data_IF_016005785805
#
_entry.id   IF_016005785805
#
_cell.length_a   1.000
_cell.length_b   1.000
_cell.length_c   1.000
_cell.angle_alpha   90.00
_cell.angle_beta   90.00
_cell.angle_gamma   90.00
#
_symmetry.space_group_name_H-M   'P 1'
#
loop_
_entity.id
_entity.type
_entity.pdbx_description
1 polymer ?
#
# COMPACT_ATOMS: atom_id res chain seq x y z
N UNK A 1 15.18 -66.47 7.57
CA UNK A 1 14.75 -65.43 8.68
C UNK A 1 14.28 -64.67 7.98
N UNK A 2 12.60 -64.18 8.16
CA UNK A 2 12.23 -63.20 7.21
C UNK A 2 11.92 -61.94 7.99
N UNK A 3 13.26 -60.92 7.61
CA UNK A 3 13.44 -59.40 8.26
C UNK A 3 12.05 -58.69 8.66
N UNK A 4 10.79 -58.68 7.83
CA UNK A 4 9.26 -58.20 7.91
C UNK A 4 8.90 -58.85 9.66
N UNK A 5 8.97 -60.44 9.77
CA UNK A 5 8.96 -60.51 11.07
C UNK A 5 10.12 -60.48 12.19
N UNK A 6 11.21 -60.18 12.22
CA UNK A 6 11.95 -59.57 13.25
C UNK A 6 11.48 -58.12 14.09
N UNK A 7 11.30 -57.44 12.47
CA UNK A 7 11.11 -55.78 12.49
C UNK A 7 9.50 -55.97 13.42
N UNK A 8 8.77 -56.82 13.53
CA UNK A 8 7.55 -56.55 13.98
C UNK A 8 7.53 -57.12 14.98
N UNK A 9 8.59 -58.08 15.61
CA UNK A 9 8.59 -58.34 16.58
C UNK A 9 9.53 -57.48 17.74
N UNK A 10 10.64 -57.31 17.15
CA UNK A 10 11.31 -55.90 17.76
C UNK A 10 10.40 -54.72 18.58
N UNK A 11 9.54 -54.26 17.37
CA UNK A 11 8.41 -53.15 17.74
C UNK A 11 7.63 -53.36 19.38
N UNK A 12 6.69 -55.10 19.18
CA UNK A 12 6.04 -55.28 19.84
C UNK A 12 7.16 -55.63 21.05
N UNK A 13 8.00 -56.33 21.28
CA UNK A 13 8.85 -56.23 22.48
C UNK A 13 9.60 -54.66 23.27
N UNK A 14 9.25 -54.05 22.39
CA UNK A 14 9.89 -52.61 23.14
C UNK A 14 8.68 -51.48 22.70
N UNK A 15 7.59 -51.71 23.88
CA UNK A 15 6.48 -50.55 23.05
C UNK A 15 6.70 -48.92 23.18
N UNK A 16 7.58 -48.65 24.52
CA UNK A 16 7.75 -47.67 24.39
C UNK A 16 8.74 -46.83 23.69
N UNK A 17 9.85 -47.31 23.41
CA UNK A 17 10.61 -46.78 22.49
C UNK A 17 9.99 -46.78 21.17
N UNK A 18 9.34 -47.88 20.68
CA UNK A 18 8.70 -47.81 19.51
C UNK A 18 8.00 -46.70 19.12
N UNK A 19 6.63 -46.37 20.27
CA UNK A 19 5.89 -45.32 20.25
C UNK A 19 6.79 -43.85 20.29
N UNK A 20 7.95 -43.86 20.94
CA UNK A 20 8.36 -42.47 21.10
C UNK A 20 9.43 -42.20 19.51
N UNK A 21 9.51 -43.52 19.04
CA UNK A 21 10.42 -43.20 17.74
C UNK A 21 9.05 -42.97 16.77
N UNK A 22 8.05 -43.00 16.22
CA UNK A 22 6.86 -43.12 15.69
C UNK A 22 6.91 -41.74 15.95
N UNK A 23 6.76 -41.37 17.64
CA UNK A 23 5.91 -39.85 17.48
C UNK A 23 7.46 -39.01 17.45
N UNK A 24 8.44 -39.22 17.11
CA UNK A 24 9.55 -38.59 16.48
C UNK A 24 9.44 -37.95 14.86
N UNK A 25 9.29 -39.53 14.53
CA UNK A 25 9.21 -39.37 12.86
C UNK A 25 7.57 -38.51 12.70
N UNK A 26 6.66 -38.47 12.99
CA UNK A 26 5.44 -37.55 13.05
C UNK A 26 5.70 -36.49 13.08
N UNK A 27 6.51 -36.03 14.43
CA UNK A 27 6.54 -34.50 14.67
C UNK A 27 7.66 -34.03 13.58
N UNK A 28 8.72 -34.67 12.73
CA UNK A 28 9.53 -34.19 12.05
C UNK A 28 8.96 -34.13 10.80
N UNK A 29 8.18 -34.84 9.82
CA UNK A 29 7.20 -34.92 8.71
C UNK A 29 6.24 -34.17 9.42
N UNK A 30 5.57 -33.63 10.29
CA UNK A 30 4.52 -32.52 10.20
C UNK A 30 5.49 -31.18 10.03
N UNK A 31 6.86 -30.94 10.92
CA UNK A 31 7.37 -29.95 10.90
C UNK A 31 7.62 -29.17 9.61
N UNK A 32 8.26 -30.27 8.72
CA UNK A 32 8.40 -30.30 7.46
C UNK A 32 7.15 -29.90 6.56
N UNK A 33 6.10 -30.79 6.69
CA UNK A 33 5.18 -30.62 5.89
C UNK A 33 4.69 -28.81 6.11
N UNK A 34 4.73 -28.61 7.42
CA UNK A 34 3.94 -27.13 7.91
C UNK A 34 5.43 -26.19 6.99
N UNK A 35 6.55 -25.93 7.38
CA UNK A 35 7.41 -24.88 6.36
C UNK A 35 7.13 -25.53 4.73
N UNK A 36 7.04 -26.58 4.24
CA UNK A 36 6.51 -25.99 2.60
C UNK A 36 5.45 -25.51 2.62
N UNK A 37 3.85 -25.99 3.61
CA UNK A 37 3.23 -25.56 3.47
C UNK A 37 3.00 -23.59 3.28
N UNK A 38 3.55 -23.51 4.51
CA UNK A 38 4.00 -22.25 4.49
C UNK A 38 4.71 -21.30 3.75
N UNK A 39 5.86 -21.47 3.21
CA UNK A 39 6.15 -21.20 2.16
C UNK A 39 5.73 -21.20 1.26
N UNK A 40 4.91 -22.11 0.38
CA UNK A 40 3.65 -21.77 -0.61
C UNK A 40 2.37 -21.09 -0.34
N UNK A 41 2.52 -20.90 0.90
CA UNK A 41 1.48 -19.53 1.02
C UNK A 41 1.58 -18.31 0.88
N UNK A 42 2.83 -18.36 1.73
CA UNK A 42 3.84 -16.83 1.63
C UNK A 42 3.92 -16.54 -0.11
N UNK A 43 4.21 -17.53 -1.28
CA UNK A 43 4.55 -17.08 -2.20
C UNK A 43 3.01 -17.00 -2.93
N UNK A 44 2.17 -17.20 -2.78
CA UNK A 44 1.23 -17.19 -3.61
C UNK A 44 0.38 -15.76 -2.98
N UNK A 45 0.30 -15.45 -1.49
CA UNK A 45 -0.31 -13.94 -1.27
C UNK A 45 1.07 -13.16 -1.63
N UNK A 46 2.39 -13.17 -2.00
CA UNK A 46 3.05 -12.59 -2.75
C UNK A 46 2.39 -12.05 -3.77
N UNK A 47 2.46 -13.23 -4.79
CA UNK A 47 2.17 -13.30 -6.31
C UNK A 47 0.84 -12.79 -6.48
N UNK A 48 -0.44 -12.97 -5.46
CA UNK A 48 -1.36 -12.43 -5.48
C UNK A 48 -1.42 -10.48 -5.36
N UNK A 49 -0.34 -9.86 -4.85
CA UNK A 49 -0.38 -8.80 -4.36
C UNK A 49 0.61 -7.88 -5.30
N UNK A 50 1.38 -8.92 -5.86
CA UNK A 50 2.63 -7.77 -7.08
C UNK A 50 1.28 -8.36 -8.16
N UNK A 51 0.83 -8.67 -8.64
CA UNK A 51 0.05 -8.83 -10.06
C UNK A 51 -0.44 -7.82 -10.76
N UNK A 52 0.28 -7.88 -11.94
CA UNK A 52 0.07 -6.83 -12.99
C UNK A 52 0.81 -5.35 -12.62
N UNK A 53 1.91 -5.35 -11.55
CA UNK A 53 2.69 -4.57 -11.62
C UNK A 53 4.10 -4.82 -11.68
N UNK A 54 4.24 -4.08 -12.83
CA UNK A 54 5.87 -4.17 -13.26
C UNK A 54 7.09 -3.61 -12.20
N UNK A 55 6.38 -2.29 -11.48
CA UNK A 55 7.51 -1.13 -11.78
C UNK A 55 6.87 -0.36 -10.30
N UNK A 56 7.24 0.68 -9.62
CA UNK A 56 6.43 1.27 -8.63
C UNK A 56 7.60 2.34 -8.78
N UNK A 57 6.70 3.74 -8.85
CA UNK A 57 7.64 4.95 -9.15
C UNK A 57 7.13 5.60 -7.81
N UNK A 58 8.65 6.32 -6.81
CA UNK A 58 7.67 7.09 -5.86
C UNK A 58 9.21 8.56 -5.67
N UNK A 59 8.71 9.06 -4.07
CA UNK A 59 9.93 10.15 -4.03
C UNK A 59 11.07 9.26 -4.01
N UNK A 60 12.66 9.95 -4.35
CA UNK A 60 13.61 9.31 -3.85
C UNK A 60 13.94 8.58 -2.52
N UNK A 61 13.83 7.65 -2.28
CA UNK A 61 14.26 6.72 -0.85
C UNK A 61 14.81 5.31 -0.88
N UNK A 62 14.39 4.87 -0.16
CA UNK A 62 15.10 3.17 -0.37
C UNK A 62 13.75 2.59 -1.19
N UNK A 63 14.22 1.73 -2.68
CA UNK A 63 13.55 0.42 -2.90
C UNK A 63 12.30 0.10 -2.33
N UNK A 64 12.93 -0.50 -1.13
CA UNK A 64 12.28 -1.52 -0.77
C UNK A 64 11.11 -0.67 0.16
N UNK A 65 11.67 0.57 1.02
CA UNK A 65 10.59 1.18 1.66
C UNK A 65 9.26 1.09 0.92
N UNK A 66 9.35 1.75 -0.30
CA UNK A 66 8.59 2.14 -2.07
C UNK A 66 7.57 0.86 -1.72
N UNK A 67 8.17 -0.55 -2.14
CA UNK A 67 7.64 -1.51 -2.36
C UNK A 67 6.52 -2.27 -0.99
N UNK A 68 7.08 -1.79 -0.32
CA UNK A 68 6.29 -1.84 1.48
C UNK A 68 4.88 -1.07 1.64
N UNK A 69 5.10 0.57 0.75
CA UNK A 69 4.53 1.25 1.20
C UNK A 69 3.32 1.28 -0.07
N UNK A 70 3.52 0.97 -1.10
CA UNK A 70 2.87 1.38 -2.12
C UNK A 70 2.28 -0.13 -2.84
N UNK A 71 2.92 -1.30 -2.51
CA UNK A 71 2.20 -2.48 -2.93
C UNK A 71 1.73 -3.37 -1.33
N UNK A 72 2.21 -3.19 -0.20
CA UNK A 72 2.20 -3.76 0.44
C UNK A 72 0.71 -2.88 1.90
N UNK A 73 1.56 -1.60 1.53
CA UNK A 73 0.59 -0.93 2.10
C UNK A 73 0.93 -0.76 3.87
N UNK A 74 2.36 -1.36 4.09
CA UNK A 74 2.32 -1.57 5.83
C UNK A 74 3.52 -0.52 6.09
N UNK A 75 4.03 -0.09 5.16
CA UNK A 75 5.17 1.33 6.01
C UNK A 75 4.80 2.63 5.22
N UNK A 76 5.27 3.62 5.78
CA UNK A 76 5.78 4.97 5.34
C UNK A 76 6.26 4.82 4.35
N UNK A 77 5.35 6.43 2.89
CA UNK A 77 5.82 6.38 1.61
C UNK A 77 7.20 7.01 1.84
N UNK A 78 8.08 7.15 0.86
CA UNK A 78 9.31 7.96 0.74
C UNK A 78 8.92 9.25 0.86
N UNK A 79 8.09 10.39 0.60
CA UNK A 79 7.59 11.17 0.14
C UNK A 79 6.37 11.36 -1.13
N UNK A 80 6.42 12.71 -1.64
CA UNK A 80 5.43 12.86 -2.33
C UNK A 80 6.22 13.04 -3.80
N UNK A 81 5.53 12.77 -4.77
CA UNK A 81 6.08 13.35 -6.24
C UNK A 81 5.22 14.06 -6.86
N UNK A 82 5.43 15.32 -7.62
CA UNK A 82 4.47 16.14 -8.07
C UNK A 82 3.65 15.52 -9.38
N UNK A 83 2.27 15.91 -9.94
CA UNK A 83 1.92 15.46 -10.62
C UNK A 83 2.68 15.75 -12.12
N UNK A 84 3.00 15.94 -11.88
CA UNK A 84 3.85 16.73 -13.50
C UNK A 84 4.81 16.04 -13.85
N UNK A 85 5.65 15.39 -12.94
CA UNK A 85 6.71 14.52 -12.94
C UNK A 85 6.26 12.88 -13.51
N UNK A 86 4.49 12.87 -12.87
CA UNK A 86 4.36 11.45 -12.99
C UNK A 86 3.71 11.35 -14.41
N UNK A 87 2.54 12.60 -15.02
CA UNK A 87 2.41 12.80 -16.16
C UNK A 87 3.54 12.67 -17.28
N UNK A 88 4.99 12.79 -17.01
CA UNK A 88 6.30 12.72 -17.98
C UNK A 88 5.96 11.33 -17.99
N UNK A 89 5.77 10.53 -17.15
CA UNK A 89 6.50 9.33 -16.44
C UNK A 89 4.98 7.97 -17.54
N UNK A 90 4.11 8.70 -17.50
CA UNK A 90 2.80 8.19 -17.84
C UNK A 90 2.71 8.33 -19.20
N UNK A 91 3.69 9.25 -20.14
CA UNK A 91 3.33 9.37 -21.23
C UNK A 91 4.93 9.12 -21.80
N UNK A 92 5.57 8.25 -20.89
CA UNK A 92 6.62 7.43 -21.37
C UNK A 92 5.96 6.30 -22.58
N UNK A 93 6.70 5.87 -24.07
CA UNK A 93 6.38 5.00 -24.82
C UNK A 93 6.38 3.37 -24.00
N UNK A 94 7.44 3.42 -22.96
CA UNK A 94 7.27 1.74 -22.43
C UNK A 94 6.26 1.95 -21.63
N UNK A 95 5.49 2.65 -21.02
CA UNK A 95 4.64 2.53 -20.32
C UNK A 95 3.13 2.15 -20.84
N UNK A 96 2.77 0.88 -20.49
CA UNK A 96 1.44 0.16 -20.96
C UNK A 96 0.18 0.53 -19.79
N UNK A 97 0.13 0.94 -18.48
CA UNK A 97 -1.16 1.85 -18.00
C UNK A 97 0.33 1.73 -16.32
N UNK A 98 -0.63 2.90 -15.62
CA UNK A 98 -0.55 3.68 -14.76
C UNK A 98 -1.35 3.61 -13.55
N UNK A 99 -1.37 3.50 -12.49
CA UNK A 99 -2.41 3.52 -11.34
C UNK A 99 -1.82 4.88 -10.23
N UNK A 100 -2.18 5.94 -10.16
CA UNK A 100 -1.66 6.90 -8.62
C UNK A 100 -2.24 6.47 -7.60
N UNK A 101 -1.46 6.57 -6.56
CA UNK A 101 -1.50 6.43 -4.92
C UNK A 101 -1.59 7.57 -4.24
N UNK A 102 -2.88 7.63 -3.49
CA UNK A 102 -2.36 9.15 -2.98
C UNK A 102 -2.68 8.55 -1.39
N UNK A 103 -2.00 8.54 -0.53
CA UNK A 103 -1.61 8.53 1.16
C UNK A 103 -1.74 9.94 1.53
N UNK A 104 -2.42 9.89 2.97
CA UNK A 104 -2.71 10.66 3.86
C UNK A 104 -3.03 10.59 5.44
N UNK A 105 -4.28 9.61 4.96
CA UNK A 105 -5.29 9.50 6.35
C UNK A 105 -5.70 7.90 6.52
N UNK A 106 -5.55 7.50 8.05
CA UNK A 106 -5.94 6.43 8.22
C UNK A 106 -7.13 6.17 9.09
N UNK A 107 -7.96 5.01 9.11
CA UNK A 107 -9.18 5.43 9.88
C UNK A 107 -8.74 3.66 11.12
N UNK A 108 -8.59 3.97 11.92
CA UNK A 108 -8.43 2.90 13.09
C UNK A 108 -7.39 2.10 12.47
N UNK A 109 -6.36 2.60 12.43
CA UNK A 109 -5.15 2.07 11.54
C UNK A 109 -5.38 1.63 10.62
N UNK A 110 -6.04 1.29 9.58
CA UNK A 110 -6.48 0.78 8.14
C UNK A 110 -6.22 1.82 7.11
N UNK A 111 -5.72 2.16 5.97
CA UNK A 111 -4.97 3.40 5.55
C UNK A 111 -6.02 3.54 4.48
N UNK A 112 -6.47 4.62 4.23
CA UNK A 112 -7.03 5.21 2.86
C UNK A 112 -6.13 5.57 1.93
N UNK A 113 -6.66 5.13 0.92
CA UNK A 113 -6.47 5.53 -0.34
C UNK A 113 -6.92 6.27 -1.29
N UNK A 114 -6.56 7.06 -1.97
CA UNK A 114 -7.06 7.91 -3.14
C UNK A 114 -6.73 7.38 -4.08
N UNK A 115 -7.30 6.90 -5.09
CA UNK A 115 -6.75 5.92 -6.28
C UNK A 115 -8.27 6.00 -7.80
N UNK A 116 -7.71 5.52 -8.60
CA UNK A 116 -8.27 5.58 -9.79
C UNK A 116 -9.09 3.80 -9.85
N UNK A 117 -10.37 3.91 -10.79
CA UNK A 117 -11.25 2.74 -10.72
C UNK A 117 -10.32 1.69 -11.02
N UNK A 118 -9.30 2.16 -11.77
CA UNK A 118 -8.58 0.66 -12.32
C UNK A 118 -7.72 0.17 -11.31
N UNK A 119 -7.59 0.64 -10.15
CA UNK A 119 -6.95 -0.41 -9.22
C UNK A 119 -7.56 -1.40 -8.44
N UNK A 120 -9.47 -0.95 -8.83
CA UNK A 120 -9.73 -2.37 -8.30
C UNK A 120 -10.13 -3.44 -9.34
N UNK A 121 -9.58 -3.49 -11.00
CA UNK A 121 -9.72 -3.65 -11.67
C UNK A 121 -8.14 -4.55 -11.55
N UNK A 122 -7.35 -4.03 -11.31
CA UNK A 122 -6.09 -4.29 -11.22
C UNK A 122 -5.88 -5.89 -10.00
N UNK A 123 -6.48 -5.98 -8.90
CA UNK A 123 -6.63 -7.04 -7.94
C UNK A 123 -8.08 -7.62 -8.50
N UNK A 124 -8.84 -7.30 -9.72
CA UNK A 124 -9.65 -8.25 -10.04
C UNK A 124 -10.78 -8.32 -9.10
N UNK A 125 -11.32 -7.15 -8.32
CA UNK A 125 -12.42 -7.26 -6.83
C UNK A 125 -13.48 -6.48 -7.58
N UNK A 126 -14.32 -6.91 -7.07
CA UNK A 126 -15.87 -6.84 -7.26
C UNK A 126 -16.50 -6.01 -6.02
N UNK A 127 -17.43 -4.79 -6.03
CA UNK A 127 -18.35 -4.62 -5.23
C UNK A 127 -19.31 -5.65 -4.95
N UNK A 128 -19.58 -5.62 -3.41
CA UNK A 128 -20.92 -6.82 -2.97
C UNK A 128 -21.72 -6.48 -2.81
N UNK A 129 -21.77 -5.07 -2.42
CA UNK A 129 -22.98 -4.62 -1.96
C UNK A 129 -22.43 -2.68 -1.68
N UNK A 130 -23.45 -1.77 -2.87
CA UNK A 130 -23.28 -0.63 -2.83
C UNK A 130 -22.72 -0.45 -3.65
N UNK A 131 -22.28 0.64 -4.21
CA UNK A 131 -21.47 0.92 -5.59
C UNK A 131 -20.40 1.71 -5.27
N UNK A 132 -19.58 2.23 -6.87
CA UNK A 132 -18.07 2.73 -6.68
C UNK A 132 -18.37 3.99 -6.21
N UNK A 133 -16.97 4.54 -5.55
CA UNK A 133 -17.30 6.19 -5.59
C UNK A 133 -17.36 6.97 -6.77
N UNK A 134 -18.11 8.37 -6.52
CA UNK A 134 -18.15 8.73 -7.79
C UNK A 134 -18.23 10.52 -7.28
N UNK A 135 -17.91 10.69 -6.00
CA UNK A 135 -18.05 11.88 -5.57
C UNK A 135 -16.84 11.83 -4.53
N UNK A 136 -16.10 13.25 -4.19
CA UNK A 136 -15.11 13.37 -3.08
C UNK A 136 -15.90 12.80 -1.55
N UNK A 137 -15.19 12.18 -1.17
CA UNK A 137 -15.63 11.66 0.31
C UNK A 137 -16.27 10.61 0.27
N UNK A 138 -16.73 9.56 -0.87
CA UNK A 138 -17.48 8.74 -0.91
C UNK A 138 -16.37 7.61 -0.67
N UNK A 139 -16.52 6.60 0.32
CA UNK A 139 -15.17 5.47 0.35
C UNK A 139 -15.65 4.06 -0.41
N UNK A 140 -15.38 3.29 -1.05
CA UNK A 140 -15.03 1.92 -0.51
C UNK A 140 -14.35 1.27 0.22
N UNK A 141 -15.06 0.00 1.21
CA UNK A 141 -14.11 -1.22 2.32
C UNK A 141 -14.02 -1.89 2.21
N UNK A 142 -12.51 -2.56 1.92
CA UNK A 142 -12.29 -4.02 2.15
C UNK A 142 -13.16 -4.61 2.93
N UNK A 143 -12.90 -5.87 2.68
CA UNK A 143 -13.90 -6.84 3.33
C UNK A 143 -13.19 -7.67 4.52
N UNK A 144 -11.78 -7.41 5.11
CA UNK A 144 -11.51 -7.47 6.06
C UNK A 144 -11.55 -6.42 7.15
N UNK A 145 -11.74 -4.83 7.03
CA UNK A 145 -12.37 -4.53 7.75
C UNK A 145 -13.37 -3.88 7.92
N UNK A 146 -14.18 -4.25 6.79
CA UNK A 146 -16.18 -4.09 7.88
C UNK A 146 -16.18 -5.56 8.57
N UNK A 147 -15.62 -6.45 7.93
CA UNK A 147 -15.76 -7.74 8.73
C UNK A 147 -15.08 -7.52 10.17
N UNK A 148 -14.32 -6.88 10.37
CA UNK A 148 -13.39 -6.75 11.71
C UNK A 148 -14.22 -5.43 12.26
N UNK A 149 -14.31 -4.73 12.02
CA UNK A 149 -14.89 -3.67 12.44
C UNK A 149 -16.23 -3.18 12.32
N UNK A 150 -17.33 -4.19 11.97
CA UNK A 150 -18.57 -4.15 11.90
C UNK A 150 -19.36 -3.11 10.73
N UNK A 151 -18.38 -2.54 9.70
CA UNK A 151 -18.98 -1.18 9.29
C UNK A 151 -19.97 -1.35 7.93
N UNK A 152 -20.72 -0.75 7.82
CA UNK A 152 -22.21 -0.89 7.10
C UNK A 152 -22.15 0.08 5.80
N UNK A 153 -23.10 -0.09 4.56
CA UNK A 153 -22.95 1.04 4.03
C UNK A 153 -23.78 2.49 4.63
N UNK A 154 -23.44 3.24 3.95
CA UNK A 154 -23.78 4.90 4.69
C UNK A 154 -23.13 5.19 6.00
N UNK A 155 -22.07 4.11 7.22
CA UNK A 155 -21.40 4.84 7.87
C UNK A 155 -20.53 5.65 7.61
N UNK A 156 -20.70 6.65 8.28
CA UNK A 156 -19.43 7.50 8.48
C UNK A 156 -18.05 7.31 8.81
N UNK A 157 -17.17 7.78 8.50
CA UNK A 157 -15.26 7.13 8.67
C UNK A 157 -14.87 8.68 9.11
N UNK A 158 -14.40 8.96 10.66
CA UNK A 158 -13.81 9.91 10.26
C UNK A 158 -12.20 9.42 10.56
N UNK A 159 -11.59 10.38 9.52
CA UNK A 159 -10.14 9.83 9.73
C UNK A 159 -9.13 10.39 10.67
N UNK A 160 -7.93 9.73 10.57
CA UNK A 160 -7.19 11.09 11.18
C UNK A 160 -5.68 10.89 10.60
N UNK A 161 -4.87 11.57 10.62
CA UNK A 161 -3.80 11.53 9.83
C UNK A 161 -2.64 10.50 10.65
N UNK A 162 -1.90 10.42 9.15
CA UNK A 162 -0.71 8.96 9.50
C UNK A 162 -0.86 7.93 9.79
N UNK A 163 -0.14 6.72 9.94
CA UNK A 163 -0.12 5.35 9.94
C UNK A 163 -0.95 4.96 11.59
N UNK A 164 -0.78 5.85 12.75
CA UNK A 164 -0.95 5.40 13.62
C UNK A 164 -2.75 6.05 14.27
N UNK A 165 -3.57 5.51 15.27
CA UNK A 165 -4.56 6.18 15.33
C UNK A 165 -4.69 7.63 16.66
N UNK A 166 -3.24 7.81 16.55
CA UNK A 166 -2.91 8.92 17.63
C UNK A 166 -2.62 10.22 17.15
N UNK A 167 -3.33 10.36 15.34
CA UNK A 167 -2.89 11.53 14.23
C UNK A 167 -4.28 12.70 14.73
N UNK A 168 -4.27 14.01 14.37
CA UNK A 168 -5.77 14.59 14.83
C UNK A 168 -6.21 14.30 13.58
N UNK A 169 -8.01 14.51 14.14
CA UNK A 169 -9.03 13.46 13.64
C UNK A 169 -9.56 14.71 12.67
N UNK A 170 -9.98 14.15 11.62
CA UNK A 170 -10.71 14.99 10.29
C UNK A 170 -12.26 15.02 11.07
N UNK A 171 -12.84 15.75 12.35
CA UNK A 171 -14.19 15.46 12.74
C UNK A 171 -14.82 16.39 11.31
N UNK A 172 -14.74 17.35 10.53
CA UNK A 172 -15.00 18.41 10.11
C UNK A 172 -15.74 17.44 8.48
N UNK A 173 -15.08 16.73 8.13
CA UNK A 173 -15.25 15.92 6.51
C UNK A 173 -14.92 14.72 7.03
N UNK A 174 -16.14 13.56 7.14
CA UNK A 174 -16.38 12.23 7.71
C UNK A 174 -16.34 12.06 6.16
N UNK A 175 -15.92 10.48 6.03
CA UNK A 175 -15.98 9.46 4.50
C UNK A 175 -17.29 8.85 5.02
N UNK A 176 -17.92 8.85 3.31
CA UNK A 176 -19.08 8.19 3.45
C UNK A 176 -18.82 6.81 3.24
N UNK A 177 -19.08 5.44 3.66
CA UNK A 177 -19.15 4.16 3.18
C UNK A 177 -20.30 4.15 1.53
N UNK A 178 -19.59 3.87 0.98
CA UNK A 178 -20.67 3.51 -0.57
C UNK A 178 -20.66 2.31 -0.94
N UNK A 179 -19.53 1.50 -0.60
CA UNK A 179 -19.68 0.48 -1.25
C UNK A 179 -18.76 -0.71 -0.09
N UNK A 180 -19.27 -1.74 -0.17
CA UNK A 180 -18.22 -2.85 0.27
C UNK A 180 -17.40 -4.29 -0.66
N UNK A 181 -16.98 -4.31 -0.47
CA UNK A 181 -15.83 -4.99 -1.41
C UNK A 181 -15.74 -6.53 -1.46
N UNK A 182 -16.07 -7.28 -2.52
CA UNK A 182 -16.27 -9.02 -2.40
C UNK A 182 -14.61 -8.96 -1.80
N UNK A 183 -14.10 -10.59 -0.85
CA UNK A 183 -12.82 -10.78 -0.24
C UNK A 183 -12.01 -11.18 -1.76
N UNK A 184 -10.65 -10.56 -1.81
CA UNK A 184 -9.83 -10.84 -3.14
C UNK A 184 -8.90 -11.67 -2.55
N UNK A 185 -8.24 -11.70 -1.06
CA UNK A 185 -7.29 -12.77 -0.47
C UNK A 185 -6.00 -11.71 -1.03
N UNK A 186 -5.86 -10.45 -0.92
CA UNK A 186 -4.82 -9.57 -1.78
C UNK A 186 -4.83 -8.54 -0.28
N UNK A 187 -3.86 -7.29 -0.86
CA UNK A 187 -3.55 -6.34 -0.13
C UNK A 187 -5.18 -5.49 0.12
N UNK A 188 -5.76 -5.03 -0.96
CA UNK A 188 -6.86 -4.19 -1.15
C UNK A 188 -8.18 -4.63 -0.22
N UNK A 189 -7.99 -5.92 0.52
CA UNK A 189 -8.97 -6.46 1.46
C UNK A 189 -8.81 -5.63 3.17
N UNK A 190 -8.10 -4.97 3.13
CA UNK A 190 -7.27 -4.15 4.20
C UNK A 190 -7.06 -2.63 4.15
N UNK A 191 -7.81 -2.37 2.71
CA UNK A 191 -7.60 -0.68 2.33
C UNK A 191 -9.31 -0.66 2.42
N UNK A 192 -9.21 1.07 2.39
CA UNK A 192 -10.62 2.14 2.74
C UNK A 192 -9.90 2.90 0.87
N UNK A 193 -10.77 2.75 0.36
CA UNK A 193 -10.22 3.34 -1.06
C UNK A 193 -11.46 4.49 -2.12
N UNK A 194 -11.02 5.35 -2.36
CA UNK A 194 -11.50 7.11 -2.44
C UNK A 194 -10.57 7.38 -3.68
N UNK A 195 -11.45 8.49 -3.86
CA UNK A 195 -11.27 8.97 -5.30
C UNK A 195 -9.79 9.88 -4.64
N UNK A 196 -8.57 10.52 -5.37
CA UNK A 196 -7.47 11.30 -5.63
C UNK A 196 -8.29 12.68 -4.71
N UNK A 197 -8.74 12.98 -4.99
CA UNK A 197 -9.67 14.47 -5.44
C UNK A 197 -10.17 14.49 -3.42
N UNK A 198 -10.39 13.37 -2.65
CA UNK A 198 -10.71 13.30 -1.40
C UNK A 198 -9.54 13.88 -1.00
N UNK A 199 -8.71 13.40 -0.95
CA UNK A 199 -6.76 13.03 -0.23
C UNK A 199 -6.36 14.58 -0.69
N UNK A 200 -6.79 15.47 -2.26
CA UNK A 200 -6.22 16.27 -2.39
C UNK A 200 -7.42 17.64 -0.98
N UNK A 201 -8.36 17.56 -1.51
CA UNK A 201 -9.54 18.45 -0.82
C UNK A 201 -9.25 18.31 0.84
N UNK A 202 -8.93 17.10 1.01
CA UNK A 202 -8.41 16.95 2.61
C UNK A 202 -7.66 17.90 3.04
N UNK A 203 -5.94 17.96 2.39
CA UNK A 203 -4.73 18.36 2.80
C UNK A 203 -4.91 20.01 2.67
N UNK A 204 -5.78 20.38 1.43
CA UNK A 204 -5.89 21.72 0.77
C UNK A 204 -6.87 22.72 1.69
N UNK A 205 -7.73 22.42 3.16
CA UNK A 205 -8.04 22.91 3.74
C UNK A 205 -7.31 22.78 5.45
N UNK A 206 -6.06 22.30 5.34
CA UNK A 206 -5.03 22.57 5.97
C UNK A 206 -3.97 23.45 6.18
N UNK A 207 -3.54 23.82 5.02
CA UNK A 207 -2.70 25.20 5.07
C UNK A 207 -3.36 26.05 5.03
N UNK A 208 -4.65 26.39 5.59
CA UNK A 208 -5.48 27.41 5.76
C UNK A 208 -5.98 28.14 6.94
N UNK A 209 -5.54 26.87 7.94
CA UNK A 209 -6.11 27.44 9.08
C UNK A 209 -4.67 27.69 9.98
N UNK A 210 -3.49 27.00 9.70
CA UNK A 210 -1.80 27.15 10.39
C UNK A 210 -1.49 28.93 10.69
N UNK A 211 -1.89 29.61 8.95
CA UNK A 211 -1.93 31.15 9.07
C UNK A 211 -2.45 32.14 10.24
N UNK A 212 -3.34 31.73 10.86
CA UNK A 212 -4.24 33.11 11.88
C UNK A 212 -3.89 32.86 12.90
N UNK A 213 -2.54 31.82 13.92
CA UNK A 213 -1.95 32.24 15.06
C UNK A 213 -0.42 32.68 15.19
N UNK A 214 -0.01 34.22 14.42
CA UNK A 214 0.59 34.65 14.94
C UNK A 214 0.47 36.43 15.13
N UNK A 215 -0.36 35.95 16.58
CA UNK A 215 -0.65 37.33 17.13
C UNK A 215 0.60 38.10 17.63
N UNK A 216 0.92 38.98 16.59
CA UNK A 216 2.35 39.84 17.32
C UNK A 216 1.95 40.87 17.59
N UNK A 217 2.09 40.73 19.65
CA UNK A 217 2.14 42.10 19.92
C UNK A 217 3.15 42.78 20.14
N UNK A 218 3.05 43.59 19.52
CA UNK A 218 4.31 44.79 19.32
C UNK A 218 3.72 46.45 19.07
N UNK A 219 3.61 47.03 19.96
CA UNK A 219 3.52 48.74 20.31
C UNK A 219 4.52 49.06 19.66
N UNK A 220 3.92 50.61 18.96
CA UNK A 220 4.42 51.92 18.88
C UNK A 220 5.34 51.74 17.39
N UNK A 221 5.16 52.48 16.67
CA UNK A 221 5.87 53.89 15.93
C UNK A 221 5.44 54.26 14.21
N UNK A 222 4.79 54.82 13.94
CA UNK A 222 5.41 56.45 12.38
C UNK A 222 4.75 55.83 11.28
N UNK A 223 4.18 56.97 11.39
CA UNK A 223 3.79 57.02 9.71
C UNK A 223 4.44 57.51 9.11
N UNK A 224 4.29 56.43 8.14
CA UNK A 224 4.47 56.59 6.55
C UNK A 224 3.40 56.39 5.63
N UNK A 225 2.99 57.34 4.81
CA UNK A 225 2.27 57.57 3.43
C UNK A 225 2.60 57.07 2.17
N UNK A 226 2.18 55.71 1.64
CA UNK A 226 2.47 55.66 1.04
C UNK A 226 1.56 54.15 -0.24
N UNK A 227 1.14 55.69 -1.25
CA UNK A 227 -0.11 54.97 -2.32
C UNK A 227 0.78 53.87 -2.72
N UNK A 228 -0.23 53.17 -2.87
CA UNK A 228 -0.24 51.55 -3.75
C UNK A 228 -1.49 51.48 -4.26
N UNK A 229 -1.02 51.33 -5.76
CA UNK A 229 -2.01 50.81 -7.07
C UNK A 229 -2.18 49.95 -6.91
N UNK A 230 -4.03 49.59 -6.56
CA UNK A 230 -4.37 48.43 -6.41
C UNK A 230 -3.90 48.03 -8.36
N UNK A 231 -3.12 46.68 -7.98
CA UNK A 231 -3.29 45.33 -9.06
C UNK A 231 -3.42 44.15 -8.71
N UNK A 232 -4.39 44.17 -8.55
CA UNK A 232 -5.59 42.50 -8.90
C UNK A 232 -4.56 41.74 -9.38
N UNK A 233 -4.49 40.54 -8.29
CA UNK A 233 -3.82 39.75 -8.44
C UNK A 233 -4.53 38.65 -7.47
N UNK A 234 -5.54 38.05 -7.59
CA UNK A 234 -6.24 36.75 -7.47
C UNK A 234 -5.67 35.83 -7.95
N UNK A 235 -4.27 35.48 -7.96
CA UNK A 235 -3.92 34.16 -8.40
C UNK A 235 -3.36 33.08 -6.82
N UNK A 236 -5.04 32.66 -6.60
CA UNK A 236 -4.83 31.87 -5.52
C UNK A 236 -3.78 30.18 -6.34
N UNK A 237 -2.39 30.65 -5.74
CA UNK A 237 -1.53 29.39 -6.19
C UNK A 237 -2.33 28.13 -5.38
N UNK A 238 -3.18 27.17 -6.31
CA UNK A 238 -3.35 25.84 -5.80
C UNK A 238 -1.84 25.21 -5.58
N UNK A 239 -1.65 24.44 -4.65
CA UNK A 239 -0.60 24.08 -4.43
C UNK A 239 -0.43 22.81 -5.11
N UNK A 240 0.83 22.70 -6.07
CA UNK A 240 0.64 21.66 -6.93
C UNK A 240 0.31 20.38 -6.18
N UNK A 241 -0.38 19.96 -6.93
CA UNK A 241 -1.00 18.77 -6.58
C UNK A 241 0.04 17.55 -6.71
N UNK A 242 0.30 16.94 -5.40
CA UNK A 242 1.23 15.68 -5.42
C UNK A 242 0.81 14.11 -5.46
N UNK A 243 1.48 13.42 -5.97
CA UNK A 243 0.91 12.05 -5.17
C UNK A 243 1.86 11.13 -4.83
N UNK A 244 1.31 10.48 -4.03
CA UNK A 244 3.06 9.29 -3.01
C UNK A 244 3.33 8.46 -3.84
N UNK A 245 2.26 7.71 -4.71
CA UNK A 245 3.52 6.81 -5.68
C UNK A 245 2.56 6.21 -7.00
N UNK A 246 3.34 5.86 -7.48
CA UNK A 246 2.48 5.40 -8.86
C UNK A 246 2.97 3.90 -9.32
N UNK A 247 2.28 3.35 -9.16
CA UNK A 247 2.18 1.80 -9.98
C UNK A 247 2.03 1.66 -11.39
N UNK A 248 3.14 0.73 -12.25
CA UNK A 248 3.06 0.91 -13.49
C UNK A 248 3.25 -0.46 -14.00
N UNK A 249 2.54 -0.79 -15.15
CA UNK A 249 2.29 -1.89 -16.02
C UNK A 249 3.34 -1.60 -17.18
N UNK A 250 3.73 -2.53 -17.76
CA UNK A 250 4.83 -2.44 -18.85
C UNK A 250 4.00 -3.07 -20.47
N UNK A 251 4.26 -2.10 -21.34
CA UNK A 251 3.62 -2.75 -22.27
C UNK A 251 3.86 -3.66 -23.19
N UNK A 252 5.66 -4.02 -22.67
CA UNK A 252 6.96 -5.17 -22.88
C UNK A 252 7.44 -5.14 -21.42
N UNK A 253 7.46 -7.00 -21.37
CA UNK A 253 8.82 -6.99 -19.98
C UNK A 253 9.91 -6.92 -20.42
N UNK A 254 10.38 -6.01 -21.21
CA UNK A 254 12.06 -6.09 -21.81
C UNK A 254 11.77 -4.56 -21.46
N UNK A 255 11.36 -3.84 -21.18
CA UNK A 255 10.79 -2.55 -20.26
C UNK A 255 11.58 -2.82 -19.05
N UNK A 256 11.40 -3.78 -18.32
CA UNK A 256 11.63 -3.71 -16.90
C UNK A 256 12.86 -3.52 -16.39
N UNK A 257 14.03 -3.55 -17.28
CA UNK A 257 15.71 -4.17 -17.10
C UNK A 257 15.99 -2.99 -17.41
N UNK A 258 15.60 -1.61 -17.79
CA UNK A 258 16.18 -0.07 -18.86
C UNK A 258 15.05 0.78 -18.34
N UNK A 259 14.07 1.00 -18.34
CA UNK A 259 13.19 2.09 -17.52
C UNK A 259 13.22 2.66 -16.11
N UNK A 260 13.29 1.37 -15.29
CA UNK A 260 13.65 1.94 -13.57
C UNK A 260 14.86 2.31 -13.82
N UNK A 261 16.28 2.23 -14.31
CA UNK A 261 17.07 2.60 -14.07
C UNK A 261 17.76 3.81 -15.01
N UNK A 262 16.73 4.03 -15.95
CA UNK A 262 16.58 5.59 -16.42
C UNK A 262 16.26 6.18 -15.69
N UNK A 263 14.85 6.17 -14.83
CA UNK A 263 14.33 7.00 -13.92
C UNK A 263 15.06 7.40 -12.50
N UNK A 264 15.98 6.38 -12.32
CA UNK A 264 16.85 6.23 -10.88
C UNK A 264 17.98 7.20 -11.14
N UNK A 265 18.38 7.01 -12.43
CA UNK A 265 20.12 7.89 -12.72
C UNK A 265 19.80 9.49 -13.22
N UNK A 266 18.57 9.63 -13.89
CA UNK A 266 18.37 10.87 -14.67
C UNK A 266 16.83 11.46 -14.08
N UNK A 267 16.37 11.15 -12.94
CA UNK A 267 15.18 12.18 -12.72
C UNK A 267 15.45 12.21 -10.46
N UNK A 268 14.89 12.90 -10.31
CA UNK A 268 14.72 12.79 -8.50
C UNK A 268 13.53 11.78 -8.29
N UNK A 269 13.51 10.88 -8.78
CA UNK A 269 12.49 9.97 -8.36
C UNK A 269 12.86 8.73 -8.21
N UNK A 270 12.34 7.70 -7.33
CA UNK A 270 13.02 6.19 -6.98
C UNK A 270 11.70 5.37 -8.15
N UNK A 271 12.36 4.46 -8.93
CA UNK A 271 11.65 3.83 -9.07
C UNK A 271 12.27 1.79 -8.88
N UNK A 272 11.40 0.66 -8.73
CA UNK A 272 11.53 -0.03 -8.29
C UNK A 272 11.08 -1.36 -8.65
N UNK A 273 11.16 -2.14 -8.62
CA UNK A 273 10.97 -3.45 -9.38
C UNK A 273 10.29 -4.45 -8.20
N UNK A 274 8.80 -4.63 -7.61
CA UNK A 274 8.91 -5.73 -6.38
C UNK A 274 9.05 -6.98 -6.87
N UNK A 275 9.09 -7.71 -8.11
CA UNK A 275 9.99 -9.19 -7.77
C UNK A 275 10.99 -8.79 -7.69
N UNK A 276 11.84 -7.74 -7.56
CA UNK A 276 13.58 -8.06 -7.21
C UNK A 276 13.76 -7.39 -6.14
N UNK A 277 12.58 -6.37 -5.41
CA UNK A 277 13.17 -6.23 -3.95
C UNK A 277 12.69 -7.45 -2.80
N UNK A 278 11.52 -8.04 -3.38
CA UNK A 278 10.92 -9.17 -2.54
C UNK A 278 11.98 -9.93 -2.42
N UNK A 279 11.73 -10.65 -3.74
CA UNK A 279 13.77 -11.54 -3.70
C UNK A 279 14.59 -11.01 -3.23
N UNK A 280 14.59 -9.81 -3.00
CA UNK A 280 16.42 -9.36 -2.26
C UNK A 280 16.06 -9.80 -0.82
N UNK A 281 14.69 -8.98 -0.04
CA UNK A 281 14.08 -9.16 0.99
C UNK A 281 14.09 -10.90 1.75
N UNK A 282 13.46 -11.63 1.12
CA UNK A 282 13.94 -13.21 1.09
C UNK A 282 15.31 -13.72 0.99
N UNK A 283 16.04 -13.26 0.18
CA UNK A 283 17.27 -13.89 0.59
C UNK A 283 17.98 -13.23 1.96
N UNK A 284 17.98 -12.16 2.08
CA UNK A 284 18.43 -11.64 3.68
C UNK A 284 17.58 -12.31 4.52
N UNK A 285 16.68 -12.79 4.34
CA UNK A 285 15.78 -13.53 5.32
C UNK A 285 16.35 -14.72 5.62
N UNK A 286 17.18 -15.52 4.87
CA UNK A 286 17.59 -16.10 5.33
C UNK A 286 16.41 -18.28 4.50
N UNK A 287 15.21 -17.74 3.78
CA UNK A 287 14.81 -17.96 3.04
C UNK A 287 14.89 -18.29 1.06
N UNK A 288 16.10 -18.68 1.55
CA UNK A 288 16.90 -19.31 -0.11
C UNK A 288 15.29 -19.85 -0.76
N UNK A 289 14.97 -19.53 -1.95
CA UNK A 289 14.18 -19.23 -2.78
C UNK A 289 14.61 -21.05 -3.86
N UNK A 290 16.39 -20.56 -3.72
CA UNK A 290 17.00 -21.28 -4.72
C UNK A 290 17.02 -23.14 -4.44
N UNK A 291 16.33 -23.87 -3.97
CA UNK A 291 16.13 -25.20 -3.78
C UNK A 291 15.30 -25.62 -4.89
N UNK A 292 14.58 -25.53 -5.64
CA UNK A 292 13.40 -26.09 -6.03
C UNK A 292 12.99 -25.92 -7.55
N UNK A 293 13.96 -25.85 -8.53
CA UNK A 293 13.97 -25.47 -10.05
C UNK A 293 14.87 -27.20 -10.28
#
# INVERSE_FOLDING_TARGET
>A
MNIFKLSIKNIISKPLNSILSLALLILGIGIISLLLQLNSLIKTQMDNNLKGIDMVVGAKGSPLQLILSAVYHIDSPTGNISVEDAEEIKNNRMVGSSIDLLYGDNYKGYRIVGTEDKFLDLYNVKIKDGKKWNTPFEVVVGAKIYSKLNINLNDELISSHGLRETGEAHVNQPFKVVGLLEPSNSVIDQLIITSPQSIWDLHDEHDHDDEDHEEHDNEDHDEHEHDHDDEDHDEHEHGDKEITAMLIKFKSPMNIIQFPRQINENTNLQAAVPSDEISRLFKLCGFGIETLT
#
